data_IF_809300456007
#
_entry.id   IF_809300456007
#
_cell.length_a   1.000
_cell.length_b   1.000
_cell.length_c   1.000
_cell.angle_alpha   90.00
_cell.angle_beta   90.00
_cell.angle_gamma   90.00
#
_symmetry.space_group_name_H-M   'P 1'
#
loop_
_entity.id
_entity.type
_entity.pdbx_description
1 polymer ?
#
# COMPACT_ATOMS: atom_id res chain seq x y z
N UNK A 1 -42.15 -2.80 -3.66
CA UNK A 1 -41.28 -3.73 -4.40
C UNK A 1 -40.01 -2.83 -4.77
N UNK A 2 -39.97 -1.61 -5.01
CA UNK A 2 -39.01 -0.83 -5.50
C UNK A 2 -37.68 -0.54 -4.88
N UNK A 3 -37.75 -0.15 -3.92
CA UNK A 3 -37.20 0.17 -1.94
C UNK A 3 -36.21 -1.02 -1.90
N UNK A 4 -37.05 -2.38 -2.12
CA UNK A 4 -36.16 -3.46 -1.29
C UNK A 4 -35.49 -3.90 -2.28
N UNK A 5 -35.24 -4.06 -3.74
CA UNK A 5 -34.62 -4.30 -4.83
C UNK A 5 -33.42 -3.08 -4.68
N UNK A 6 -33.93 -1.89 -4.67
CA UNK A 6 -32.55 -0.90 -4.64
C UNK A 6 -31.53 -1.09 -3.54
N UNK A 7 -32.44 -1.49 -2.06
CA UNK A 7 -31.66 -2.34 -1.00
C UNK A 7 -30.79 -3.33 -0.92
N UNK A 8 -31.51 -4.54 -1.58
CA UNK A 8 -30.52 -5.70 -1.89
C UNK A 8 -29.88 -5.19 -2.55
N UNK A 9 -29.54 -4.50 -3.96
CA UNK A 9 -28.47 -4.34 -5.30
C UNK A 9 -27.26 -3.31 -4.34
N UNK A 10 -27.90 -2.38 -3.45
CA UNK A 10 -26.26 -2.01 -2.49
C UNK A 10 -26.28 -2.66 -1.65
N UNK A 11 -26.58 -3.32 -0.58
CA UNK A 11 -25.82 -4.42 -0.03
C UNK A 11 -24.86 -5.24 -0.41
N UNK A 12 -25.08 -6.15 -1.78
CA UNK A 12 -24.21 -7.42 -2.49
C UNK A 12 -23.49 -6.15 -3.32
N UNK A 13 -23.60 -4.78 -3.24
CA UNK A 13 -22.37 -3.81 -3.67
C UNK A 13 -20.87 -3.43 -2.95
N UNK A 14 -21.75 -2.92 -1.84
CA UNK A 14 -20.94 -3.19 -0.76
C UNK A 14 -19.90 -4.43 0.08
N UNK A 15 -20.89 -5.31 -0.15
CA UNK A 15 -19.95 -6.77 0.04
C UNK A 15 -18.58 -7.07 -0.95
N UNK A 16 -19.06 -6.72 -2.26
CA UNK A 16 -18.10 -7.13 -3.36
C UNK A 16 -16.63 -6.33 -2.78
N UNK A 17 -17.60 -4.95 -2.69
CA UNK A 17 -16.20 -3.79 -2.67
C UNK A 17 -15.38 -4.19 -1.09
N UNK A 18 -16.10 -4.85 -0.12
CA UNK A 18 -15.94 -4.78 1.35
C UNK A 18 -14.51 -6.26 1.12
N UNK A 19 -15.09 -7.32 0.48
CA UNK A 19 -14.48 -8.34 -0.25
C UNK A 19 -13.39 -8.01 -0.73
N UNK A 20 -12.85 -7.29 -2.00
CA UNK A 20 -12.44 -6.97 -3.18
C UNK A 20 -11.13 -6.12 -2.11
N UNK A 21 -11.45 -5.16 -1.10
CA UNK A 21 -11.00 -4.45 -0.11
C UNK A 21 -9.66 -5.66 0.99
N UNK A 22 -10.61 -6.34 1.29
CA UNK A 22 -10.36 -7.67 2.44
C UNK A 22 -8.96 -8.79 1.61
N UNK A 23 -9.29 -8.67 0.04
CA UNK A 23 -8.12 -9.86 -0.94
C UNK A 23 -7.18 -8.72 -0.71
N UNK A 24 -7.43 -7.35 -1.33
CA UNK A 24 -6.44 -6.47 -1.49
C UNK A 24 -5.20 -6.55 -0.46
N UNK A 25 -5.91 -6.60 0.88
CA UNK A 25 -4.78 -6.11 2.01
C UNK A 25 -4.42 -7.23 2.56
N UNK A 26 -5.23 -8.83 2.58
CA UNK A 26 -4.26 -10.01 2.64
C UNK A 26 -3.16 -10.18 1.77
N UNK A 27 -3.08 -9.30 0.57
CA UNK A 27 -1.97 -9.82 -0.08
C UNK A 27 -0.83 -8.61 -0.05
N UNK A 28 -1.05 -7.11 0.58
CA UNK A 28 -0.37 -5.82 0.16
C UNK A 28 0.27 -6.12 1.31
N UNK A 29 -0.51 -6.55 2.87
CA UNK A 29 0.53 -5.77 4.09
C UNK A 29 1.31 -7.41 4.31
N UNK A 30 1.10 -8.42 4.19
CA UNK A 30 2.35 -9.64 4.37
C UNK A 30 3.11 -8.84 3.37
N UNK A 31 3.30 -9.24 1.91
CA UNK A 31 4.23 -8.49 0.89
C UNK A 31 4.89 -7.53 1.52
N UNK A 32 4.00 -6.32 2.46
CA UNK A 32 4.81 -5.19 3.15
C UNK A 32 5.82 -5.39 3.90
N UNK A 33 5.12 -6.16 5.08
CA UNK A 33 6.03 -6.81 5.94
C UNK A 33 7.23 -7.30 5.48
N UNK A 34 7.21 -8.49 4.32
CA UNK A 34 7.96 -8.61 4.09
C UNK A 34 9.38 -8.42 3.35
N UNK A 35 8.48 -6.98 2.73
CA UNK A 35 9.79 -6.22 2.22
C UNK A 35 10.33 -5.12 2.93
N UNK A 36 10.14 -4.99 4.20
CA UNK A 36 10.29 -4.15 4.76
C UNK A 36 11.44 -4.62 5.71
N UNK A 37 11.29 -6.09 6.30
CA UNK A 37 12.50 -7.00 6.94
C UNK A 37 13.42 -7.29 6.09
N UNK A 38 13.26 -7.77 4.88
CA UNK A 38 13.98 -8.25 4.29
C UNK A 38 14.60 -7.96 2.98
N UNK A 39 14.49 -6.34 2.69
CA UNK A 39 14.76 -5.36 2.05
C UNK A 39 16.07 -5.49 1.27
N UNK A 40 17.15 -5.80 2.65
CA UNK A 40 18.92 -5.84 2.09
C UNK A 40 18.67 -7.35 1.58
N UNK A 41 18.36 -8.43 2.56
CA UNK A 41 18.21 -9.60 1.81
C UNK A 41 18.13 -9.52 0.50
N UNK A 42 16.48 -9.39 0.29
CA UNK A 42 16.23 -9.36 -1.01
C UNK A 42 16.87 -9.20 -1.87
N UNK A 43 17.21 -7.71 -2.04
CA UNK A 43 18.68 -7.16 -2.83
C UNK A 43 20.05 -7.78 -3.02
N UNK A 44 20.33 -8.31 -2.10
CA UNK A 44 21.49 -8.82 -1.63
C UNK A 44 21.52 -9.85 -2.81
N UNK A 45 20.42 -11.05 -2.45
CA UNK A 45 20.43 -12.17 -3.39
C UNK A 45 19.98 -12.16 -4.63
N UNK A 46 19.32 -10.84 -5.26
CA UNK A 46 19.39 -10.53 -6.38
C UNK A 46 19.92 -9.92 -7.39
N UNK A 47 20.51 -9.08 -6.51
CA UNK A 47 21.80 -8.04 -7.17
C UNK A 47 23.02 -8.27 -6.61
N UNK A 48 23.71 -8.59 -5.74
CA UNK A 48 24.63 -9.05 -4.91
C UNK A 48 25.58 -9.45 -5.25
N UNK A 49 25.80 -9.52 -7.00
CA UNK A 49 26.91 -10.29 -7.86
C UNK A 49 27.74 -9.14 -8.52
N UNK A 50 28.45 -9.61 -9.35
CA UNK A 50 29.55 -8.91 -10.48
C UNK A 50 29.83 -7.46 -9.72
N UNK A 51 29.53 -6.52 -10.57
CA UNK A 51 29.92 -5.13 -10.56
C UNK A 51 28.92 -4.31 -9.01
N UNK A 52 27.74 -4.92 -9.34
CA UNK A 52 26.93 -3.87 -8.21
C UNK A 52 27.35 -3.72 -6.73
N UNK A 53 27.78 -2.75 -6.48
CA UNK A 53 28.63 -2.69 -5.65
C UNK A 53 27.85 -2.90 -4.17
N UNK A 54 28.34 -2.80 -2.95
CA UNK A 54 28.03 -3.01 -1.37
C UNK A 54 27.01 -1.64 -0.99
N UNK A 55 27.82 -0.79 -1.26
CA UNK A 55 26.85 0.87 -1.48
C UNK A 55 25.72 0.97 -2.05
N UNK A 56 25.70 0.16 -3.67
CA UNK A 56 24.29 0.33 -4.70
C UNK A 56 23.51 -1.25 -3.98
N UNK A 57 24.08 -2.07 -3.49
CA UNK A 57 23.21 -2.80 -2.18
C UNK A 57 22.48 -1.84 -1.06
N UNK A 58 22.83 -1.72 -0.88
CA UNK A 58 22.66 -0.86 0.55
C UNK A 58 21.49 0.69 0.31
N UNK A 59 21.96 1.11 -1.01
CA UNK A 59 20.89 2.43 -1.56
C UNK A 59 19.63 1.55 -1.93
N UNK A 60 19.82 0.77 -3.01
CA UNK A 60 18.80 -0.17 -3.33
C UNK A 60 17.65 -0.61 -1.89
N UNK A 61 18.21 -1.16 -0.83
CA UNK A 61 17.68 -1.81 -0.05
C UNK A 61 16.52 -0.63 0.50
N UNK A 62 17.32 0.66 0.79
CA UNK A 62 16.78 1.29 1.54
C UNK A 62 15.57 1.87 0.71
N UNK A 63 15.77 2.14 -0.78
CA UNK A 63 14.54 2.46 -1.27
C UNK A 63 13.48 0.99 -1.58
N UNK A 64 14.04 0.12 -1.52
CA UNK A 64 12.92 -1.00 -1.06
C UNK A 64 12.40 -1.08 -0.11
N UNK A 65 12.42 -1.04 0.90
CA UNK A 65 12.08 -0.16 2.52
C UNK A 65 11.51 0.43 2.30
N UNK A 66 11.49 1.30 1.88
CA UNK A 66 10.48 2.83 1.66
C UNK A 66 9.20 2.46 1.02
N UNK A 67 9.24 1.90 -0.81
CA UNK A 67 8.33 1.15 -1.23
C UNK A 67 7.82 0.68 -0.44
N UNK A 68 8.36 -0.48 0.21
CA UNK A 68 7.19 -1.77 1.02
C UNK A 68 6.27 -1.21 1.71
N UNK A 69 6.90 -0.07 3.00
CA UNK A 69 5.60 1.15 3.42
C UNK A 69 4.93 1.02 2.75
N UNK A 70 5.10 1.51 1.53
CA UNK A 70 4.04 2.04 0.15
C UNK A 70 3.15 1.30 -0.01
N UNK A 71 3.42 -0.41 0.23
CA UNK A 71 2.64 -1.33 -0.91
C UNK A 71 1.01 -1.64 -0.83
N UNK A 72 0.71 -1.05 0.71
CA UNK A 72 -0.60 -1.49 1.10
C UNK A 72 -1.00 -0.30 0.58
N UNK A 73 -0.84 1.05 0.69
CA UNK A 73 -1.38 2.82 0.15
C UNK A 73 -1.47 1.90 -1.50
N UNK A 74 -0.75 1.76 -2.14
CA UNK A 74 -0.79 1.42 -3.39
C UNK A 74 -2.14 0.42 -4.08
N UNK A 75 -1.59 -0.57 -3.34
CA UNK A 75 -3.54 -1.64 -3.38
C UNK A 75 -4.52 -1.13 -3.13
N UNK A 76 -4.32 0.01 -1.98
CA UNK A 76 -5.80 1.20 -1.54
C UNK A 76 -6.13 2.17 -2.84
N UNK A 77 -5.07 2.61 -3.26
CA UNK A 77 -5.09 3.46 -4.37
C UNK A 77 -6.43 2.91 -5.57
N UNK A 78 -5.55 1.79 -6.26
CA UNK A 78 -6.23 0.57 -6.75
C UNK A 78 -7.59 0.35 -7.01
N UNK A 79 -7.47 -0.18 -5.69
CA UNK A 79 -9.24 -1.11 -5.34
C UNK A 79 -9.88 0.40 -5.25
N UNK A 80 -9.78 1.45 -4.27
CA UNK A 80 -10.46 2.93 -4.59
C UNK A 80 -10.80 3.21 -5.59
N UNK A 81 -10.10 3.68 -6.44
CA UNK A 81 -9.87 4.01 -8.18
C UNK A 81 -11.05 2.79 -8.84
N UNK A 82 -10.90 2.01 -8.47
CA UNK A 82 -11.76 0.98 -9.69
C UNK A 82 -13.76 1.29 -9.02
N UNK A 83 -13.77 1.61 -7.53
CA UNK A 83 -15.09 2.10 -7.07
C UNK A 83 -15.30 2.98 -7.51
N UNK A 84 -14.59 4.12 -7.85
CA UNK A 84 -14.90 5.75 -8.61
C UNK A 84 -14.92 4.98 -10.11
N UNK A 85 -14.95 4.57 -10.82
CA UNK A 85 -14.20 3.90 -12.09
C UNK A 85 -16.13 3.28 -12.60
N UNK A 86 -16.17 2.37 -11.00
CA UNK A 86 -17.84 1.46 -11.41
C UNK A 86 -18.73 2.50 -11.08
N UNK A 87 -18.96 3.66 -10.84
CA UNK A 87 -19.81 4.71 -10.16
C UNK A 87 -19.53 5.72 -12.03
N UNK A 88 -18.59 5.51 -12.67
CA UNK A 88 -18.58 6.18 -13.95
C UNK A 88 -17.85 7.81 -13.76
N UNK A 89 -16.92 7.39 -12.34
CA UNK A 89 -16.52 8.81 -11.84
C UNK A 89 -14.88 8.48 -12.03
N UNK A 90 -14.58 9.10 -13.32
CA UNK A 90 -13.01 9.14 -13.25
C UNK A 90 -12.08 10.39 -13.17
N UNK A 91 -12.96 11.56 -13.01
CA UNK A 91 -12.37 12.50 -13.30
C UNK A 91 -11.83 12.63 -11.27
N UNK A 92 -12.97 12.61 -10.22
CA UNK A 92 -12.12 12.11 -9.09
C UNK A 92 -11.01 11.72 -9.02
N UNK A 93 -10.86 10.74 -8.84
CA UNK A 93 -9.61 9.83 -8.78
C UNK A 93 -8.38 10.34 -9.76
N UNK A 94 -8.49 10.91 -10.87
CA UNK A 94 -7.28 11.83 -11.83
C UNK A 94 -7.18 13.15 -11.37
N UNK A 95 -8.00 13.65 -10.35
CA UNK A 95 -7.50 15.44 -9.65
C UNK A 95 -7.09 14.90 -8.28
N UNK A 96 -7.20 13.93 -7.96
CA UNK A 96 -6.51 13.65 -6.60
C UNK A 96 -5.24 12.70 -6.88
N UNK A 97 -5.04 11.94 -7.64
CA UNK A 97 -3.90 11.49 -8.44
C UNK A 97 -2.94 12.60 -8.88
N UNK A 98 -3.34 13.37 -9.51
CA UNK A 98 -2.92 15.02 -9.76
C UNK A 98 -1.94 15.47 -8.87
N UNK A 99 -2.83 16.03 -7.66
CA UNK A 99 -2.79 16.50 -6.18
C UNK A 99 -1.44 15.68 -5.64
N UNK A 100 -1.72 14.48 -5.42
CA UNK A 100 -0.78 13.51 -4.82
C UNK A 100 0.61 13.27 -5.55
N UNK A 101 0.51 13.78 -7.00
CA UNK A 101 1.79 13.83 -7.85
C UNK A 101 2.95 15.05 -7.84
N UNK A 102 2.20 16.08 -7.31
CA UNK A 102 2.60 17.85 -7.30
C UNK A 102 3.21 17.32 -5.52
N UNK A 103 2.29 16.81 -4.61
CA UNK A 103 3.04 16.57 -3.17
C UNK A 103 3.64 15.78 -3.47
N UNK A 104 4.60 14.89 -3.82
CA UNK A 104 5.47 14.25 -4.17
C UNK A 104 6.49 15.02 -4.83
N UNK A 105 6.32 15.63 -5.71
CA UNK A 105 7.37 16.10 -6.60
C UNK A 105 7.73 17.77 -5.25
N UNK A 106 7.24 18.30 -4.84
CA UNK A 106 7.52 18.92 -4.05
C UNK A 106 8.33 18.63 -2.42
N UNK A 107 7.86 17.39 -2.24
CA UNK A 107 8.27 16.93 -0.57
C UNK A 107 9.80 16.16 -1.46
N UNK A 108 9.80 15.63 -2.47
CA UNK A 108 11.17 15.44 -3.62
C UNK A 108 12.20 17.08 -3.23
N UNK A 109 11.87 17.98 -4.08
CA UNK A 109 12.45 19.13 -4.39
C UNK A 109 12.92 19.51 -3.20
N UNK A 110 12.17 20.01 -2.18
CA UNK A 110 12.26 20.18 -0.92
C UNK A 110 13.42 19.44 0.03
N UNK A 111 13.43 18.32 0.20
CA UNK A 111 14.19 17.34 0.89
C UNK A 111 15.02 16.81 0.27
N UNK A 112 15.42 17.49 -0.88
CA UNK A 112 16.93 16.52 -1.79
C UNK A 112 17.74 16.82 -1.08
N UNK A 113 18.11 18.61 -0.82
CA UNK A 113 19.38 18.78 -0.52
C UNK A 113 20.17 17.95 0.83
N UNK A 114 19.10 17.44 1.74
CA UNK A 114 19.33 17.20 3.25
C UNK A 114 19.51 15.29 3.16
N UNK A 115 18.79 14.92 2.46
CA UNK A 115 18.28 13.39 2.40
C UNK A 115 18.66 13.03 1.01
N UNK A 116 18.98 13.36 -0.01
CA UNK A 116 19.62 13.02 -1.27
C UNK A 116 18.25 11.96 -1.99
N UNK A 117 19.11 10.84 -2.55
CA UNK A 117 18.04 10.32 -3.79
C UNK A 117 17.17 9.54 -2.90
N UNK A 118 17.59 9.22 -1.69
CA UNK A 118 16.15 8.25 -0.75
C UNK A 118 14.73 8.91 -0.26
N UNK A 119 14.86 10.65 -0.71
CA UNK A 119 13.48 11.41 -0.55
C UNK A 119 12.89 10.28 -1.44
N UNK A 120 13.25 10.02 -2.66
CA UNK A 120 12.33 9.65 -3.77
C UNK A 120 11.25 8.57 -3.65
N UNK A 121 11.44 7.39 -3.25
CA UNK A 121 10.68 6.60 -2.17
C UNK A 121 10.31 6.74 -1.21
N UNK A 122 10.98 7.57 -0.30
CA UNK A 122 9.94 8.47 0.95
C UNK A 122 9.03 9.39 0.66
N UNK A 123 9.66 9.84 -0.63
CA UNK A 123 7.83 11.03 -0.82
C UNK A 123 6.77 10.14 -1.79
N UNK A 124 7.34 9.14 -2.57
CA UNK A 124 6.35 8.55 -2.87
C UNK A 124 5.37 7.75 -1.82
N UNK A 125 6.04 7.16 -1.04
CA UNK A 125 5.04 6.40 0.13
C UNK A 125 4.10 7.63 0.58
N UNK A 126 4.53 8.60 0.84
CA UNK A 126 4.08 9.47 1.85
C UNK A 126 2.47 10.04 0.45
N UNK A 127 2.95 10.29 -0.65
CA UNK A 127 2.23 10.59 -1.05
C UNK A 127 0.71 9.44 -1.80
N UNK A 128 1.10 8.28 -1.56
CA UNK A 128 0.39 7.47 -1.93
C UNK A 128 -0.35 7.39 -0.68
N UNK A 129 -0.04 7.32 0.61
CA UNK A 129 -1.03 7.15 1.56
C UNK A 129 -1.83 8.54 1.55
N UNK A 130 -1.81 9.67 1.08
CA UNK A 130 -1.94 10.95 0.94
C UNK A 130 -3.28 10.44 0.21
N UNK A 131 -3.16 9.97 -1.31
CA UNK A 131 -4.12 9.54 -1.98
C UNK A 131 -5.02 8.69 -1.80
N UNK A 132 -4.52 7.64 -1.19
CA UNK A 132 -5.23 6.50 -0.58
C UNK A 132 -6.53 7.19 0.70
N UNK A 133 -5.70 7.91 1.26
CA UNK A 133 -6.94 8.60 2.37
C UNK A 133 -8.14 9.54 1.98
N UNK A 134 -7.23 10.31 0.85
CA UNK A 134 -8.20 11.32 -0.03
C UNK A 134 -9.33 10.45 -0.54
N UNK A 135 -9.24 9.48 -1.23
CA UNK A 135 -10.17 8.75 -2.03
C UNK A 135 -10.97 8.09 -1.48
N UNK A 136 -10.54 7.69 -0.11
CA UNK A 136 -11.66 6.96 1.39
C UNK A 136 -12.77 8.30 1.37
N UNK A 137 -11.79 9.18 2.00
CA UNK A 137 -12.76 10.18 2.59
C UNK A 137 -14.02 10.73 1.91
N UNK A 138 -13.68 10.96 0.22
CA UNK A 138 -14.08 10.74 -0.99
C UNK A 138 -15.35 10.04 -0.84
N UNK A 139 -14.56 8.45 -1.06
CA UNK A 139 -16.12 7.52 -1.29
C UNK A 139 -16.89 7.42 0.12
N UNK A 140 -16.26 7.72 0.90
CA UNK A 140 -17.46 7.54 2.53
C UNK A 140 -18.45 9.08 2.38
N UNK A 141 -18.11 10.04 1.99
CA UNK A 141 -18.45 11.50 1.87
C UNK A 141 -19.78 10.76 1.25
N UNK A 142 -19.44 10.58 0.07
CA UNK A 142 -20.70 10.23 -1.32
C UNK A 142 -21.28 8.84 -1.00
N UNK A 143 -21.10 8.46 0.23
CA UNK A 143 -22.12 7.07 0.76
C UNK A 143 -21.64 6.13 -0.53
N UNK A 144 -20.84 6.17 -1.32
CA UNK A 144 -20.21 5.01 -2.01
C UNK A 144 -19.96 3.71 -1.79
N UNK A 145 -19.09 3.84 -0.65
CA UNK A 145 -18.39 3.11 0.02
C UNK A 145 -18.49 2.82 1.28
N UNK A 146 -18.92 1.78 2.68
CA UNK A 146 -18.31 1.83 4.06
C UNK A 146 -18.23 0.59 3.87
N UNK A 147 -17.16 0.51 5.19
CA UNK A 147 -17.07 -0.84 6.04
C UNK A 147 -17.79 -2.01 6.87
N UNK A 148 -17.91 -2.93 6.39
CA UNK A 148 -18.57 -3.72 7.23
C UNK A 148 -17.77 -4.19 8.42
N UNK A 149 -18.70 -4.68 9.52
CA UNK A 149 -18.23 -5.32 10.72
C UNK A 149 -17.14 -6.78 10.12
N UNK A 150 -17.08 -6.91 9.26
CA UNK A 150 -16.81 -8.19 8.44
C UNK A 150 -15.58 -8.52 8.38
N UNK A 151 -15.47 -6.87 7.94
CA UNK A 151 -13.63 -6.36 7.06
C UNK A 151 -13.01 -6.42 8.57
N UNK A 152 -13.37 -5.24 9.37
CA UNK A 152 -12.37 -5.25 10.43
C UNK A 152 -12.25 -6.59 10.76
N UNK A 153 -13.05 -7.37 11.55
CA UNK A 153 -12.47 -8.68 12.05
C UNK A 153 -11.28 -9.68 11.22
N UNK A 154 -11.70 -9.44 9.79
CA UNK A 154 -10.54 -10.47 8.76
C UNK A 154 -9.45 -9.59 9.04
N UNK A 155 -9.68 -7.71 8.91
CA UNK A 155 -8.18 -7.06 8.79
C UNK A 155 -7.27 -7.34 10.06
N UNK A 156 -8.04 -7.18 11.13
CA UNK A 156 -7.09 -7.72 12.43
C UNK A 156 -6.47 -8.75 12.57
N UNK A 157 -7.07 -9.72 11.73
CA UNK A 157 -6.61 -11.34 11.52
C UNK A 157 -5.27 -11.36 10.31
N UNK A 158 -5.58 -10.09 9.53
CA UNK A 158 -4.78 -10.05 8.73
C UNK A 158 -3.24 -9.23 9.20
N UNK A 159 -3.81 -8.50 10.02
CA UNK A 159 -2.47 -7.85 10.45
C UNK A 159 -1.87 -8.98 11.45
N UNK A 160 -2.30 -9.41 12.45
CA UNK A 160 -2.19 -10.33 13.62
C UNK A 160 -0.79 -11.37 12.95
N UNK A 161 -1.47 -12.20 11.87
CA UNK A 161 -0.80 -13.02 11.17
C UNK A 161 0.99 -12.78 10.20
N UNK A 162 0.39 -11.77 9.69
CA UNK A 162 1.64 -10.27 9.44
C UNK A 162 2.42 -10.40 10.51
N UNK A 163 1.89 -10.24 11.27
CA UNK A 163 3.25 -9.87 12.44
C UNK A 163 3.93 -10.69 12.98
N UNK A 164 3.42 -12.13 12.54
CA UNK A 164 3.36 -13.56 13.31
C UNK A 164 4.71 -13.62 12.13
N UNK A 165 4.34 -13.60 11.11
CA UNK A 165 5.15 -14.08 10.27
C UNK A 165 6.25 -13.06 9.36
N UNK A 166 6.20 -11.96 10.02
CA UNK A 166 7.40 -10.70 10.43
C UNK A 166 8.29 -11.39 11.06
N UNK A 167 8.02 -11.89 12.44
CA UNK A 167 8.78 -12.08 13.44
C UNK A 167 9.65 -13.74 12.75
N UNK A 168 8.63 -14.30 12.01
CA UNK A 168 9.50 -15.86 12.06
C UNK A 168 10.44 -15.61 10.77
N UNK A 169 10.10 -14.55 9.85
CA UNK A 169 10.93 -14.24 8.53
C UNK A 169 12.56 -13.51 9.68
N UNK A 170 12.19 -12.53 10.32
CA UNK A 170 13.18 -11.89 11.22
C UNK A 170 14.18 -13.42 11.81
N UNK A 171 13.71 -13.74 12.14
CA UNK A 171 14.09 -14.82 13.17
C UNK A 171 14.98 -15.82 12.08
N UNK A 172 14.15 -15.97 10.88
CA UNK A 172 15.31 -16.93 10.06
C UNK A 172 16.37 -16.51 9.29
N UNK A 173 16.46 -14.84 9.56
CA UNK A 173 17.43 -14.12 8.86
C UNK A 173 18.48 -14.04 9.46
N UNK A 174 18.39 -13.99 10.57
CA UNK A 174 19.37 -13.93 11.96
C UNK A 174 19.65 -15.42 11.99
N UNK A 175 19.48 -16.62 11.73
CA UNK A 175 19.50 -17.77 12.13
C UNK A 175 20.56 -17.97 11.09
N UNK A 176 20.77 -17.16 9.99
CA UNK A 176 21.61 -17.78 8.31
C UNK A 176 22.63 -16.26 8.25
N UNK A 177 22.25 -15.46 9.13
CA UNK A 177 23.14 -14.48 9.45
C UNK A 177 24.73 -15.09 10.49
N UNK A 178 24.17 -16.09 11.26
CA UNK A 178 24.81 -16.38 12.16
C UNK A 178 25.81 -17.65 11.95
N UNK A 179 25.22 -17.83 10.52
CA UNK A 179 25.88 -19.02 10.03
C UNK A 179 26.76 -18.82 9.38
#
# INVERSE_FOLDING_TARGET
AFKHVHQKKKKKILLIQNKALELSMFLSIPASVALVIGSEQIISALFGYGSFTMESVLNASKALYYFGLGLPAFALIKVFSTFFFANQDTKTPFYISLVSVLLNILISIYFFKDIGFIIIPIATTISSWFNSLILFIYLKNNNLFEFNKTFFKQFVKIILTSIIMGIFFQYLILLFEXX
#
